data_IF_074733133197
#
_entry.id   IF_074733133197
#
_cell.length_a   1.000
_cell.length_b   1.000
_cell.length_c   1.000
_cell.angle_alpha   90.00
_cell.angle_beta   90.00
_cell.angle_gamma   90.00
#
_symmetry.space_group_name_H-M   'P 1'
#
loop_
_entity.id
_entity.type
_entity.pdbx_description
1 polymer ?
#
# COMPACT_ATOMS: atom_id res chain seq x y z
N UNK A 1 11.33 0.08 23.08
CA UNK A 1 9.61 0.16 22.75
C UNK A 1 10.17 -1.25 21.47
N UNK A 2 9.52 -1.89 21.57
CA UNK A 2 9.47 -2.84 20.19
C UNK A 2 8.68 -2.91 19.08
N UNK A 3 8.92 -2.87 17.92
CA UNK A 3 7.82 -3.32 16.94
C UNK A 3 6.98 -4.74 17.32
N UNK A 4 5.88 -4.67 17.07
CA UNK A 4 5.11 -5.69 17.30
C UNK A 4 4.55 -6.34 15.79
N UNK A 5 3.96 -5.05 15.19
CA UNK A 5 3.18 -5.58 14.39
C UNK A 5 3.84 -4.43 12.88
N UNK A 6 3.83 -5.09 12.09
CA UNK A 6 4.43 -4.73 10.76
C UNK A 6 2.86 -4.63 9.38
N UNK A 7 2.50 -3.01 9.47
CA UNK A 7 1.09 -3.61 8.29
C UNK A 7 1.32 -2.78 7.26
N UNK A 8 0.79 -3.47 5.94
CA UNK A 8 1.31 -3.30 4.60
C UNK A 8 0.73 -3.11 3.91
N UNK A 9 0.67 -1.92 3.04
CA UNK A 9 -0.21 -1.92 1.46
C UNK A 9 -0.34 -3.33 0.53
N UNK A 10 -1.10 -3.22 -0.12
CA UNK A 10 -0.65 -4.14 -1.26
C UNK A 10 -0.70 -4.00 -2.24
N UNK A 11 -1.53 -3.02 -3.32
CA UNK A 11 -1.02 -2.97 -4.52
C UNK A 11 0.15 -1.55 -4.81
N UNK A 12 1.39 -2.03 -5.37
CA UNK A 12 2.31 -0.92 -5.67
C UNK A 12 3.95 -1.00 -4.28
N UNK A 13 3.06 -1.82 -2.90
CA UNK A 13 3.59 -2.44 -2.10
C UNK A 13 4.55 -3.79 -1.94
N UNK A 14 3.41 -4.68 -1.80
CA UNK A 14 3.63 -5.71 -1.92
C UNK A 14 3.70 -6.29 -3.16
N UNK A 15 2.33 -6.44 -4.07
CA UNK A 15 2.04 -6.58 -5.25
C UNK A 15 2.50 -5.66 -6.68
N UNK A 16 3.42 -6.14 -7.20
CA UNK A 16 3.46 -4.80 -8.79
C UNK A 16 1.94 -4.92 -9.90
N UNK A 17 1.30 -3.55 -9.56
CA UNK A 17 0.36 -3.15 -10.03
C UNK A 17 0.04 -2.13 -10.31
N UNK A 18 1.14 -1.57 -10.35
CA UNK A 18 1.15 -0.05 -11.81
C UNK A 18 0.31 -0.25 -12.96
N UNK A 19 1.40 -1.10 -13.51
CA UNK A 19 1.03 -1.17 -14.83
C UNK A 19 -0.15 -1.76 -15.60
N UNK A 20 -0.70 -2.97 -14.87
CA UNK A 20 -1.87 -3.22 -14.74
C UNK A 20 -3.15 -2.13 -14.47
N UNK A 21 -3.38 -1.27 -12.81
CA UNK A 21 -4.07 -0.13 -12.57
C UNK A 21 -4.47 0.23 -13.93
N UNK A 22 -3.29 0.77 -14.37
CA UNK A 22 -2.74 2.14 -15.43
C UNK A 22 -3.51 2.12 -16.72
N UNK A 23 -3.29 0.47 -16.99
CA UNK A 23 -4.20 -0.36 -18.53
C UNK A 23 -5.87 0.19 -18.09
N UNK A 24 -6.37 -0.69 -16.78
CA UNK A 24 -7.54 -0.47 -16.69
C UNK A 24 -7.68 0.73 -16.26
N UNK A 25 -7.36 1.18 -15.57
CA UNK A 25 -7.79 2.42 -15.42
C UNK A 25 -8.46 3.67 -16.71
N UNK A 26 -7.54 3.90 -18.15
CA UNK A 26 -7.16 4.22 -19.20
C UNK A 26 -8.47 3.55 -19.89
N UNK A 27 -8.83 2.47 -20.02
CA UNK A 27 -9.86 1.24 -20.40
C UNK A 27 -11.58 1.86 -20.00
N UNK A 28 -11.03 1.92 -18.35
CA UNK A 28 -12.77 2.63 -18.07
C UNK A 28 -12.70 4.04 -17.92
N UNK A 29 -11.88 4.98 -18.97
CA UNK A 29 -11.44 6.35 -18.56
C UNK A 29 -12.93 6.62 -19.79
N UNK A 30 -13.52 6.81 -21.13
CA UNK A 30 -14.60 6.22 -21.53
C UNK A 30 -16.06 6.32 -20.79
N UNK A 31 -15.97 5.33 -20.39
CA UNK A 31 -17.16 5.09 -19.41
C UNK A 31 -17.88 5.84 -18.19
N UNK A 32 -16.78 6.25 -17.10
CA UNK A 32 -16.69 7.20 -16.56
C UNK A 32 -16.61 8.80 -16.55
N UNK A 33 -16.25 9.01 -17.88
CA UNK A 33 -15.86 10.57 -18.71
C UNK A 33 -15.05 11.61 -18.32
N UNK A 34 -13.30 10.47 -17.91
CA UNK A 34 -11.98 11.27 -17.34
C UNK A 34 -11.53 10.75 -18.28
N UNK A 35 -10.39 11.56 -18.68
CA UNK A 35 -9.16 11.91 -19.56
C UNK A 35 -8.35 10.43 -19.13
N UNK A 36 -8.11 9.74 -20.20
CA UNK A 36 -6.94 8.52 -20.30
C UNK A 36 -6.05 8.80 -19.59
N UNK A 37 -4.79 8.54 -18.94
CA UNK A 37 -3.22 8.82 -19.05
C UNK A 37 -2.27 8.38 -19.83
N UNK A 38 -1.64 9.23 -20.98
CA UNK A 38 -0.97 8.84 -21.62
C UNK A 38 0.23 8.43 -21.17
N UNK A 39 1.52 7.66 -21.70
CA UNK A 39 2.54 7.10 -21.12
C UNK A 39 4.01 8.24 -20.55
N UNK A 40 3.66 9.23 -21.13
CA UNK A 40 4.58 9.88 -21.40
C UNK A 40 3.60 11.29 -19.86
N UNK A 41 3.31 11.38 -19.33
CA UNK A 41 2.14 11.61 -18.20
C UNK A 41 2.23 10.77 -17.08
N UNK A 42 2.53 9.80 -17.33
CA UNK A 42 2.72 8.70 -16.11
C UNK A 42 3.71 9.35 -15.22
N UNK A 43 4.96 10.02 -15.47
CA UNK A 43 5.96 10.45 -15.18
C UNK A 43 5.51 11.76 -13.59
N UNK A 44 4.46 12.61 -14.41
CA UNK A 44 4.15 13.60 -13.36
C UNK A 44 2.80 12.95 -12.46
N UNK A 45 2.00 12.27 -12.96
CA UNK A 45 1.04 11.65 -12.26
C UNK A 45 1.81 10.88 -10.68
N UNK A 46 2.84 10.47 -11.08
CA UNK A 46 3.38 9.70 -9.89
C UNK A 46 3.46 10.96 -8.72
N UNK A 47 3.53 12.16 -9.13
CA UNK A 47 4.16 13.24 -8.26
C UNK A 47 2.76 13.49 -7.87
N UNK A 48 1.64 13.35 -7.98
CA UNK A 48 0.10 13.87 -7.60
C UNK A 48 0.00 12.90 -6.12
N UNK A 49 -0.53 13.70 -5.29
CA UNK A 49 -1.23 12.76 -4.23
C UNK A 49 -2.50 11.90 -4.79
N UNK A 50 -3.35 11.11 -4.59
CA UNK A 50 -4.31 10.66 -4.93
C UNK A 50 -5.62 11.57 -5.10
N UNK A 51 -5.71 12.41 -4.28
CA UNK A 51 -6.67 13.53 -4.14
C UNK A 51 -6.25 14.52 -5.62
N UNK A 52 -5.31 14.87 -5.69
CA UNK A 52 -4.55 15.78 -6.74
C UNK A 52 -5.15 15.27 -8.35
N UNK A 53 -4.69 13.39 -8.21
CA UNK A 53 -5.36 12.83 -9.62
C UNK A 53 -6.71 12.87 -9.87
N UNK A 54 -7.30 12.62 -8.63
CA UNK A 54 -8.98 12.86 -8.65
C UNK A 54 -9.46 14.43 -9.17
N UNK A 55 -8.85 15.00 -8.46
CA UNK A 55 -9.32 16.35 -8.96
C UNK A 55 -8.93 16.86 -10.30
N UNK A 56 -7.66 16.73 -10.96
CA UNK A 56 -7.21 16.44 -12.09
C UNK A 56 -7.82 15.67 -13.06
N UNK A 57 -8.41 14.58 -13.03
CA UNK A 57 -8.38 13.88 -13.79
C UNK A 57 -10.54 14.09 -14.22
N UNK A 58 -10.84 14.92 -13.72
CA UNK A 58 -12.16 15.73 -14.19
C UNK A 58 -13.69 14.56 -13.56
N UNK A 59 -13.16 13.52 -12.72
CA UNK A 59 -13.98 12.49 -12.29
C UNK A 59 -15.03 13.16 -11.13
N UNK A 60 -16.51 12.66 -11.69
CA UNK A 60 -17.13 12.96 -10.32
C UNK A 60 -16.98 12.73 -8.97
N UNK A 61 -16.96 13.01 -8.24
CA UNK A 61 -16.84 12.50 -6.70
C UNK A 61 -17.98 11.47 -6.37
N UNK A 62 -18.77 11.94 -6.95
CA UNK A 62 -19.90 10.38 -7.10
C UNK A 62 -20.00 9.42 -7.65
N UNK A 63 -19.31 9.64 -8.73
CA UNK A 63 -18.63 8.27 -9.64
C UNK A 63 -17.44 7.19 -9.11
N UNK A 64 -16.69 7.87 -8.17
CA UNK A 64 -15.46 7.47 -8.20
C UNK A 64 -15.53 6.22 -6.89
N UNK A 65 -16.56 5.77 -6.15
CA UNK A 65 -16.81 4.36 -5.49
C UNK A 65 -17.10 3.17 -6.87
N UNK A 66 -17.85 3.91 -7.64
CA UNK A 66 -18.26 3.13 -8.85
C UNK A 66 -16.78 2.23 -9.80
N UNK A 67 -16.09 3.66 -9.94
CA UNK A 67 -14.94 3.65 -11.10
C UNK A 67 -14.04 2.41 -9.94
N UNK A 68 -13.89 2.69 -8.46
CA UNK A 68 -12.78 1.72 -7.77
C UNK A 68 -13.34 0.28 -7.98
N UNK A 69 -14.70 -0.02 -7.81
CA UNK A 69 -15.19 -1.34 -7.71
C UNK A 69 -14.95 -1.90 -9.03
N UNK A 70 -14.96 -1.20 -10.35
CA UNK A 70 -15.04 -1.52 -11.56
C UNK A 70 -13.54 -1.67 -11.69
N UNK A 71 -12.67 -1.22 -11.03
CA UNK A 71 -11.29 -1.42 -11.33
C UNK A 71 -10.74 -3.01 -10.13
N UNK A 72 -11.62 -2.52 -9.35
CA UNK A 72 -11.29 -3.89 -8.38
C UNK A 72 -11.30 -5.38 -9.13
N UNK A 73 -13.06 -5.39 -9.67
CA UNK A 73 -13.11 -5.99 -10.28
C UNK A 73 -12.34 -6.91 -11.70
N UNK A 74 -11.60 -6.03 -12.78
CA UNK A 74 -11.02 -5.69 -13.62
C UNK A 74 -9.84 -6.47 -13.18
N UNK A 75 -9.16 -5.76 -12.28
CA UNK A 75 -8.06 -6.48 -11.58
C UNK A 75 -8.08 -7.83 -11.08
N UNK A 76 -9.24 -8.52 -10.80
CA UNK A 76 -9.52 -9.71 -10.33
C UNK A 76 -9.09 -10.73 -11.53
N UNK A 77 -9.37 -10.17 -13.00
CA UNK A 77 -8.69 -11.29 -13.95
C UNK A 77 -7.74 -11.62 -14.41
N UNK A 78 -6.83 -10.35 -13.47
CA UNK A 78 -5.57 -10.28 -14.22
C UNK A 78 -4.61 -10.67 -12.95
N UNK A 79 -5.09 -10.53 -11.76
CA UNK A 79 -4.23 -10.97 -10.40
C UNK A 79 -3.40 -12.16 -10.61
N UNK A 80 -3.92 -12.91 -11.08
CA UNK A 80 -3.20 -13.98 -11.20
C UNK A 80 -1.77 -13.69 -12.39
N UNK A 81 -1.97 -12.78 -12.94
CA UNK A 81 -0.73 -12.46 -13.94
C UNK A 81 0.57 -11.97 -13.20
N UNK A 82 -0.12 -11.02 -12.02
CA UNK A 82 0.97 -10.03 -11.34
C UNK A 82 1.79 -11.08 -10.82
N UNK A 83 3.09 -9.84 -10.47
CA UNK A 83 3.99 -10.66 -9.58
C UNK A 83 4.02 -10.23 -8.52
N UNK A 84 4.62 -10.68 -7.19
CA UNK A 84 5.20 -9.87 -6.40
C UNK A 84 6.53 -8.59 -6.34
N UNK A 85 6.51 -7.73 -5.74
CA UNK A 85 7.75 -6.88 -5.85
C UNK A 85 8.87 -7.74 -5.46
N UNK A 86 9.98 -7.36 -6.34
CA UNK A 86 11.34 -8.20 -6.53
C UNK A 86 12.25 -8.38 -5.34
N UNK A 87 12.25 -9.41 -4.71
CA UNK A 87 12.64 -9.40 -3.27
C UNK A 87 12.03 -8.97 -1.87
N UNK A 88 10.58 -8.91 -2.17
CA UNK A 88 9.82 -8.57 -1.21
C UNK A 88 9.68 -10.09 -0.30
N UNK A 89 9.45 -11.32 -1.32
CA UNK A 89 9.20 -12.14 -0.56
C UNK A 89 10.40 -12.53 0.56
N UNK A 90 11.70 -12.47 0.13
CA UNK A 90 12.76 -12.45 1.01
C UNK A 90 12.68 -11.80 2.58
N UNK A 91 12.24 -10.51 1.92
CA UNK A 91 11.78 -9.55 3.52
C UNK A 91 10.81 -9.93 4.10
N UNK A 92 10.04 -10.45 3.75
CA UNK A 92 8.70 -10.86 4.20
C UNK A 92 9.29 -11.79 5.49
N UNK A 93 9.66 -12.96 5.00
CA UNK A 93 10.38 -14.17 5.58
C UNK A 93 11.25 -14.25 6.35
N UNK A 94 11.99 -13.29 6.63
CA UNK A 94 13.22 -12.67 7.74
C UNK A 94 12.40 -12.00 8.61
N UNK A 95 11.70 -11.15 7.82
CA UNK A 95 10.63 -10.30 9.30
C UNK A 95 9.75 -11.14 10.42
N UNK A 96 9.35 -11.83 9.31
CA UNK A 96 8.16 -12.92 10.09
C UNK A 96 9.66 -14.20 10.87
N UNK A 97 10.73 -14.28 10.75
CA UNK A 97 11.71 -15.01 11.26
C UNK A 97 12.08 -14.51 12.53
N UNK A 98 12.42 -13.08 12.38
CA UNK A 98 12.43 -12.44 13.54
C UNK A 98 11.89 -12.13 14.60
N UNK A 99 9.91 -12.75 14.43
CA UNK A 99 8.76 -12.65 15.67
C UNK A 99 8.10 -11.46 15.43
N UNK A 100 7.84 -10.96 13.91
CA UNK A 100 7.33 -9.62 13.70
C UNK A 100 5.84 -10.50 12.87
N UNK A 101 4.69 -9.52 13.91
CA UNK A 101 3.35 -10.24 13.29
C UNK A 101 3.21 -8.94 12.30
N UNK A 102 3.41 -10.22 10.76
CA UNK A 102 2.76 -8.85 9.39
C UNK A 102 1.62 -8.72 9.19
N UNK A 103 0.75 -8.12 8.59
CA UNK A 103 -0.61 -8.00 8.29
C UNK A 103 -0.96 -7.07 6.90
N UNK A 104 -1.90 -7.10 6.40
CA UNK A 104 -1.81 -5.94 5.40
C UNK A 104 -3.39 -5.33 5.21
N UNK A 105 -3.47 -3.87 5.30
CA UNK A 105 -3.97 -3.31 4.97
C UNK A 105 -4.17 -2.41 3.89
N UNK A 106 -5.76 -3.28 2.83
CA UNK A 106 -5.77 -2.55 1.38
C UNK A 106 -6.74 -2.33 1.07
N UNK A 107 -6.84 -1.01 -0.06
CA UNK A 107 -8.37 -0.34 -0.61
C UNK A 107 -8.89 -1.70 -1.73
N UNK A 108 -7.37 -2.53 -1.97
CA UNK A 108 -8.37 -3.54 -2.97
C UNK A 108 -9.24 -4.71 -2.62
N UNK A 109 -9.91 -5.96 -2.98
CA UNK A 109 -10.75 -6.87 -2.28
C UNK A 109 -9.90 -7.88 -1.94
N UNK A 110 -10.28 -8.00 -0.68
CA UNK A 110 -10.10 -9.89 0.26
C UNK A 110 -9.55 -10.74 -1.22
N UNK A 111 -10.21 -11.16 -1.87
CA UNK A 111 -10.46 -12.11 -3.08
C UNK A 111 -9.13 -12.00 -3.46
N UNK A 112 -9.39 -10.80 -3.81
CA UNK A 112 -7.55 -10.44 -4.65
C UNK A 112 -6.61 -10.53 -4.34
N UNK A 113 -6.80 -10.36 -2.90
CA UNK A 113 -4.81 -10.19 -2.05
C UNK A 113 -5.05 -11.98 -1.88
N UNK A 114 -6.23 -12.43 -1.25
CA UNK A 114 -5.98 -14.27 -0.77
C UNK A 114 -5.40 -14.97 -2.21
N UNK A 115 -6.07 -14.45 -3.38
CA UNK A 115 -5.68 -15.09 -4.52
C UNK A 115 -4.33 -15.15 -5.13
N UNK A 116 -3.66 -13.78 -5.08
CA UNK A 116 -2.45 -13.14 -5.01
C UNK A 116 -1.40 -14.19 -4.24
N UNK A 117 -1.73 -13.95 -2.87
CA UNK A 117 -0.74 -14.32 -1.80
C UNK A 117 -0.86 -15.71 -1.74
N UNK A 118 -1.55 -16.97 -2.28
CA UNK A 118 -1.43 -18.12 -2.31
C UNK A 118 -1.22 -18.59 -3.54
N UNK A 119 -0.75 -17.51 -4.85
CA UNK A 119 -0.51 -18.61 -6.04
C UNK A 119 1.29 -18.34 -5.62
N UNK A 120 1.60 -17.11 -5.09
CA UNK A 120 3.07 -16.90 -4.57
C UNK A 120 3.72 -17.54 -3.69
N UNK A 121 2.87 -17.87 -2.91
CA UNK A 121 3.11 -18.79 -1.62
C UNK A 121 3.56 -17.93 -0.55
N UNK A 122 2.40 -16.45 -0.03
CA UNK A 122 3.04 -15.12 0.39
C UNK A 122 1.85 -15.51 1.96
N UNK A 123 1.04 -16.70 1.59
CA UNK A 123 -0.52 -16.43 2.72
C UNK A 123 0.37 -17.06 3.94
N UNK A 124 0.74 -17.71 4.32
CA UNK A 124 1.29 -18.21 5.47
C UNK A 124 2.14 -16.80 6.04
N UNK A 125 2.25 -16.23 5.59
CA UNK A 125 3.42 -14.84 6.69
C UNK A 125 2.69 -13.87 7.12
N UNK A 126 1.05 -13.48 6.54
CA UNK A 126 0.25 -12.70 7.00
C UNK A 126 -0.89 -12.90 8.13
N UNK A 127 -0.88 -12.40 9.13
CA UNK A 127 -1.67 -12.81 10.55
C UNK A 127 -3.32 -12.07 10.21
N UNK A 128 -2.99 -11.39 9.14
CA UNK A 128 -4.16 -10.71 9.19
C UNK A 128 -4.53 -10.25 7.88
N UNK A 129 -5.77 -9.90 6.88
CA UNK A 129 -5.65 -8.94 6.13
C UNK A 129 -7.25 -8.23 6.47
N UNK A 130 -6.80 -6.43 6.12
CA UNK A 130 -7.93 -5.79 6.01
C UNK A 130 -8.28 -5.06 4.54
N UNK A 131 -9.48 -5.58 4.22
CA UNK A 131 -9.55 -5.38 2.30
C UNK A 131 -10.73 -4.15 2.63
N UNK A 132 -10.77 -3.60 1.76
CA UNK A 132 -11.72 -2.90 0.73
C UNK A 132 -12.22 -1.28 1.62
N UNK A 133 -10.98 -1.13 2.54
CA UNK A 133 -10.89 0.42 3.19
C UNK A 133 -11.09 1.56 1.76
N UNK A 134 -11.99 2.57 2.56
CA UNK A 134 -11.53 3.62 2.00
C UNK A 134 -10.48 3.96 1.49
N UNK A 135 -10.67 4.88 -0.13
CA UNK A 135 -9.13 5.88 -0.10
C UNK A 135 -8.37 6.23 0.74
N UNK A 136 -9.08 6.63 1.63
CA UNK A 136 -8.70 7.97 2.64
C UNK A 136 -9.12 7.26 3.83
N UNK A 137 -9.66 6.07 3.95
CA UNK A 137 -9.46 5.89 5.70
C UNK A 137 -9.23 4.71 6.51
N UNK A 138 -7.76 4.68 5.74
CA UNK A 138 -6.79 3.55 6.76
C UNK A 138 -6.74 3.56 8.03
N UNK A 139 -6.39 5.10 8.14
CA UNK A 139 -6.51 5.59 9.60
C UNK A 139 -7.20 4.76 10.54
N UNK A 140 -8.55 5.21 10.30
CA UNK A 140 -9.88 4.62 10.90
C UNK A 140 -9.62 3.05 11.40
N UNK A 141 -8.88 2.68 10.07
CA UNK A 141 -9.14 1.16 9.95
C UNK A 141 -7.80 0.57 11.06
N UNK A 142 -6.72 1.20 11.07
CA UNK A 142 -5.19 1.06 12.04
C UNK A 142 -5.47 1.39 13.32
N UNK A 143 -6.57 2.37 13.45
CA UNK A 143 -6.72 2.94 14.95
C UNK A 143 -7.29 1.73 15.97
N UNK A 144 -9.00 1.32 14.71
CA UNK A 144 -9.90 0.04 15.57
C UNK A 144 -8.75 -0.93 16.10
N UNK A 145 -7.89 -1.43 14.64
CA UNK A 145 -6.98 -2.67 15.22
C UNK A 145 -5.95 -2.61 16.33
N UNK A 146 -5.48 -1.27 16.61
CA UNK A 146 -4.20 -1.13 17.91
C UNK A 146 -5.38 -1.29 18.65
N UNK A 147 -6.43 -0.35 18.86
CA UNK A 147 -7.56 -0.80 20.57
C UNK A 147 -7.79 -1.99 20.35
N UNK A 148 -8.36 -2.70 19.44
CA UNK A 148 -8.43 -4.18 19.49
C UNK A 148 -7.55 -5.11 19.90
N UNK A 149 -6.47 -4.86 19.53
CA UNK A 149 -5.10 -5.62 20.05
C UNK A 149 -4.37 -5.04 21.33
N UNK A 150 -5.00 -4.05 22.03
CA UNK A 150 -4.56 -3.35 23.05
C UNK A 150 -2.48 -3.13 22.72
N UNK A 151 -2.17 -2.43 21.07
CA UNK A 151 -1.52 -2.08 21.08
C UNK A 151 -0.99 -0.39 21.01
N UNK A 152 0.16 -0.18 21.38
CA UNK A 152 0.64 1.13 21.14
C UNK A 152 0.96 1.85 19.64
N UNK A 153 0.86 2.95 19.92
CA UNK A 153 1.79 3.73 18.54
C UNK A 153 3.58 3.03 18.23
N UNK A 154 3.70 3.01 19.26
CA UNK A 154 5.24 2.56 18.87
C UNK A 154 5.46 0.90 18.84
N UNK A 155 4.10 0.26 18.78
CA UNK A 155 4.52 -1.40 18.26
C UNK A 155 3.81 -1.52 17.08
N UNK A 156 3.23 0.03 16.47
CA UNK A 156 3.12 -0.66 15.03
C UNK A 156 3.69 0.25 13.90
N UNK A 157 4.14 -0.68 13.10
CA UNK A 157 4.66 0.36 11.86
C UNK A 157 3.94 0.07 10.58
N UNK A 158 3.66 1.34 9.55
CA UNK A 158 2.91 1.34 8.35
C UNK A 158 4.18 0.83 7.12
N UNK A 159 3.89 0.35 6.13
CA UNK A 159 4.31 0.49 4.93
C UNK A 159 3.59 0.19 3.91
N UNK A 160 4.00 1.30 2.75
CA UNK A 160 3.09 1.83 1.81
C UNK A 160 4.12 2.75 0.63
N UNK A 161 3.35 2.86 -0.33
CA UNK A 161 3.83 3.74 -1.59
C UNK A 161 3.52 4.90 -1.63
N UNK A 162 2.14 4.80 -1.09
CA UNK A 162 1.25 6.71 -1.91
C UNK A 162 1.54 7.43 -0.19
N UNK A 163 1.60 8.62 -1.05
CA UNK A 163 1.73 9.86 -0.25
C UNK A 163 0.42 9.37 0.90
N UNK A 164 -0.78 9.44 0.91
CA UNK A 164 -1.95 8.66 1.59
C UNK A 164 -1.85 7.92 2.61
N UNK A 165 -0.60 7.05 2.36
CA UNK A 165 -0.33 6.20 3.79
C UNK A 165 0.65 6.79 4.78
N UNK A 166 1.78 7.85 4.20
CA UNK A 166 1.85 8.95 4.98
C UNK A 166 1.38 9.18 5.78
N UNK A 167 0.40 10.31 5.12
CA UNK A 167 -0.84 11.25 6.01
C UNK A 167 -1.71 9.93 6.61
N UNK A 168 -1.94 8.99 6.43
CA UNK A 168 -2.54 7.62 7.60
C UNK A 168 -1.89 7.59 8.65
N UNK A 169 -0.92 7.12 8.44
CA UNK A 169 -0.11 6.72 9.24
C UNK A 169 0.44 8.13 10.57
N UNK A 170 0.63 9.25 10.08
CA UNK A 170 0.63 10.67 11.03
C UNK A 170 -0.46 10.76 11.53
N UNK A 171 -2.09 10.71 10.83
CA UNK A 171 -2.47 10.99 11.49
C UNK A 171 -3.30 10.07 13.10
N UNK A 172 -2.49 9.48 13.15
CA UNK A 172 -2.65 8.14 14.18
C UNK A 172 -1.18 8.10 15.14
N UNK A 173 -0.92 8.81 14.64
CA UNK A 173 1.09 8.70 15.49
C UNK A 173 1.64 7.47 15.46
N UNK A 174 1.43 6.97 14.08
CA UNK A 174 2.22 5.45 13.93
C UNK A 174 3.90 5.75 13.35
N UNK A 175 4.66 5.32 13.37
CA UNK A 175 5.61 5.44 12.23
C UNK A 175 5.18 5.01 10.61
N UNK A 176 5.67 5.06 9.81
CA UNK A 176 5.49 4.91 8.04
C UNK A 176 6.86 4.53 7.20
N UNK A 177 7.34 3.95 6.98
CA UNK A 177 8.17 3.14 5.70
C UNK A 177 7.71 3.70 4.54
N UNK A 178 7.78 4.61 3.69
CA UNK A 178 7.46 4.97 2.41
C UNK A 178 8.34 4.13 1.48
N UNK A 179 7.97 3.04 0.67
CA UNK A 179 8.27 2.87 -0.52
C UNK A 179 8.41 3.22 -2.01
N UNK A 180 9.59 3.54 -2.86
CA UNK A 180 9.89 4.60 -3.65
C UNK A 180 9.66 3.32 -5.16
N UNK A 181 9.45 1.95 -5.04
CA UNK A 181 9.33 1.16 -5.97
C UNK A 181 7.72 1.02 -6.58
N UNK A 182 6.69 1.24 -5.86
CA UNK A 182 5.14 1.67 -6.19
C UNK A 182 5.00 2.54 -7.04
N UNK A 183 3.81 2.96 -6.80
CA UNK A 183 2.55 4.40 -7.33
C UNK A 183 3.67 5.83 -7.65
N UNK A 184 3.75 6.00 -6.01
CA UNK A 184 4.08 7.55 -6.22
C UNK A 184 5.87 7.58 -6.25
N UNK A 185 6.04 8.76 -6.42
CA UNK A 185 7.51 8.93 -7.04
C UNK A 185 8.53 9.22 -5.25
N UNK A 186 9.27 8.98 -5.79
CA UNK A 186 10.39 8.90 -4.57
C UNK A 186 10.78 10.91 -3.69
N UNK A 187 10.28 11.78 -4.82
CA UNK A 187 10.32 12.72 -4.66
C UNK A 187 8.93 13.37 -3.96
N UNK A 188 7.65 12.49 -4.55
CA UNK A 188 6.29 12.67 -4.13
C UNK A 188 6.15 12.50 -2.72
N UNK A 189 7.09 11.44 -2.08
CA UNK A 189 6.91 10.38 -1.11
C UNK A 189 7.59 11.25 -0.01
N UNK A 190 8.96 12.14 -0.29
CA UNK A 190 9.78 12.86 0.41
C UNK A 190 9.37 13.87 1.21
N UNK A 191 8.66 14.69 0.28
CA UNK A 191 7.96 15.51 0.43
C UNK A 191 6.91 15.61 1.64
N UNK A 192 6.18 14.80 1.31
CA UNK A 192 5.52 14.18 2.82
C UNK A 192 5.95 13.69 4.05
N UNK A 193 7.22 13.80 4.11
CA UNK A 193 8.25 13.52 5.01
C UNK A 193 7.75 12.04 6.21
N UNK A 194 8.28 11.00 5.38
CA UNK A 194 7.78 9.84 5.90
C UNK A 194 8.55 9.62 7.09
N UNK A 195 9.09 8.56 8.07
CA UNK A 195 9.70 8.45 9.26
C UNK A 195 11.26 7.64 8.27
N UNK A 196 11.18 7.12 7.55
CA UNK A 196 11.60 6.08 7.00
C UNK A 196 11.54 6.09 5.18
N UNK A 197 12.22 6.44 3.74
CA UNK A 197 11.85 5.98 3.00
C UNK A 197 13.26 5.38 2.14
N UNK A 198 12.43 4.13 1.90
CA UNK A 198 13.62 3.31 1.01
C UNK A 198 13.06 3.41 -0.14
N UNK A 199 14.22 1.92 -0.84
CA UNK A 199 14.14 1.96 -2.18
C UNK A 199 14.48 0.24 -2.91
N UNK A 200 14.87 -0.64 -2.07
CA UNK A 200 14.61 -2.01 -2.16
C UNK A 200 14.03 -2.56 -0.98
N UNK A 201 13.63 -3.56 -0.86
CA UNK A 201 12.96 -4.51 0.31
C UNK A 201 13.03 -5.39 1.16
N UNK A 202 15.04 -5.18 0.92
CA UNK A 202 16.19 -5.35 1.76
C UNK A 202 16.36 -4.55 2.74
N UNK A 203 16.29 -3.47 2.56
CA UNK A 203 16.32 -2.33 3.41
C UNK A 203 15.03 -2.62 4.21
N UNK A 204 14.13 -2.97 4.28
CA UNK A 204 12.66 -2.93 5.76
C UNK A 204 13.40 -3.84 6.71
N UNK A 205 14.66 -4.65 6.58
CA UNK A 205 15.13 -5.60 7.56
C UNK A 205 15.92 -4.67 8.51
N UNK A 206 16.69 -3.60 7.86
CA UNK A 206 17.65 -2.85 8.75
C UNK A 206 16.77 -2.25 9.27
N UNK A 207 15.82 -1.38 8.58
CA UNK A 207 14.93 0.03 9.49
C UNK A 207 14.22 -1.26 10.83
N UNK A 208 13.42 -1.86 10.65
CA UNK A 208 13.26 -2.45 11.98
C UNK A 208 14.02 -3.06 12.64
N UNK A 209 15.08 -3.80 12.32
CA UNK A 209 16.16 -3.76 13.34
C UNK A 209 16.54 -2.55 14.03
N UNK A 210 16.85 -1.57 13.51
CA UNK A 210 17.09 0.16 13.70
C UNK A 210 16.09 0.34 15.14
N UNK A 211 14.76 0.20 14.76
CA UNK A 211 14.01 0.36 15.61
C UNK A 211 13.70 -0.30 17.05
N UNK A 212 14.03 -1.73 16.66
CA UNK A 212 14.00 -2.49 17.89
C UNK A 212 15.18 -2.33 18.64
N UNK A 213 16.48 -1.83 17.93
CA UNK A 213 17.42 -1.36 18.73
C UNK A 213 17.48 -0.35 19.93
N UNK A 214 16.93 0.61 19.91
CA UNK A 214 16.72 1.91 20.59
C UNK A 214 16.45 1.71 21.56
N UNK A 215 16.10 0.28 22.17
CA UNK A 215 15.17 -0.06 23.32
C UNK A 215 16.17 -0.76 24.32
N UNK A 216 17.34 -1.33 24.30
CA UNK A 216 18.11 -1.74 24.92
C UNK A 216 19.41 -0.63 25.23
#
# INVERSE_FOLDING_TARGET
MSVKVIIFDFDGTLADTLEALVIITNRLAVEFGYKQTAPEELAQIRNLSSREIVKQSGISIFKLPFLLKKVKLALHNDIQKLSPILGIKEALTNLKNEGNRLGILTSNSEENVSVFLRKHGLEDLFSFIYSGTSLFGKHKVIRKFMKQNNLNTEEVIYVGDETRDIESSKKINIKVIAVSWGFNSREALAKHNPDFLIHKPCELIEVIASLQKIVS
#
